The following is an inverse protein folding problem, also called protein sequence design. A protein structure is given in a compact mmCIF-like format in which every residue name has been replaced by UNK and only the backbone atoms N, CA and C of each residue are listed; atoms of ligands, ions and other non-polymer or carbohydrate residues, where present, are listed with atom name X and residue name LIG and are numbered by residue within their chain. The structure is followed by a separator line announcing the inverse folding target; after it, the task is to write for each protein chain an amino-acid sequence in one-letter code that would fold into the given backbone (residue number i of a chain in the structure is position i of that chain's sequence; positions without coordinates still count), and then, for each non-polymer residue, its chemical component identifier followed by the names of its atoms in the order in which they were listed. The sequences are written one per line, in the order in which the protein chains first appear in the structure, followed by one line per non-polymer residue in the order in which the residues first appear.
data_IF_302432531462
#
_entry.id   IF_302432531462
#
_cell.length_a   1.000
_cell.length_b   1.000
_cell.length_c   1.000
_cell.angle_alpha   90.00
_cell.angle_beta   90.00
_cell.angle_gamma   90.00
#
_symmetry.space_group_name_H-M   'P 1'
#
loop_
_entity.id
_entity.type
_entity.pdbx_description
1 polymer ?
#
# COMPACT_ATOMS: atom_id res chain seq x y z
N UNK A 1 -2.47 6.15 10.99
CA UNK A 1 -2.96 6.42 11.87
C UNK A 1 -2.45 8.51 11.60
N UNK A 2 -1.35 8.48 10.88
CA UNK A 2 -0.88 10.31 10.36
C UNK A 2 -1.47 10.72 9.60
N UNK A 3 -1.76 11.85 10.18
CA UNK A 3 -2.50 13.01 9.65
C UNK A 3 -1.47 13.54 8.54
N UNK A 4 -2.24 13.62 7.37
CA UNK A 4 -1.73 14.45 6.20
C UNK A 4 -1.89 16.08 5.95
N UNK A 5 -2.60 16.98 6.97
CA UNK A 5 -3.01 17.90 7.22
C UNK A 5 -3.84 18.61 5.85
N UNK A 6 -4.74 17.71 5.35
CA UNK A 6 -6.02 17.89 4.66
C UNK A 6 -6.94 18.86 5.66
N UNK A 7 -8.02 19.33 4.71
CA UNK A 7 -8.80 20.58 5.36
C UNK A 7 -9.62 19.23 6.48
N UNK A 8 -10.04 18.15 6.05
CA UNK A 8 -11.03 17.30 6.85
C UNK A 8 -10.31 16.74 8.30
N UNK A 9 -8.73 17.03 8.32
CA UNK A 9 -8.16 16.04 9.40
C UNK A 9 -8.31 14.97 9.42
N UNK A 10 -8.84 14.02 8.22
CA UNK A 10 -8.46 12.60 8.00
C UNK A 10 -6.87 12.16 8.30
N UNK A 11 -6.74 11.05 9.10
CA UNK A 11 -5.61 9.92 9.01
C UNK A 11 -5.96 9.77 7.67
N UNK A 12 -4.47 8.96 7.56
CA UNK A 12 -4.07 7.95 6.19
C UNK A 12 -4.87 6.42 6.20
N UNK A 13 -5.49 6.13 7.71
CA UNK A 13 -6.26 4.96 7.56
C UNK A 13 -7.77 5.23 7.84
N UNK A 14 -7.73 6.77 7.85
CA UNK A 14 -9.38 6.90 7.54
C UNK A 14 -9.98 7.35 5.71
N UNK A 15 -9.08 8.01 5.16
CA UNK A 15 -9.21 7.77 3.98
C UNK A 15 -9.30 6.22 3.15
N UNK A 16 -8.21 5.49 3.56
CA UNK A 16 -8.33 4.30 2.71
C UNK A 16 -9.44 3.64 3.48
N UNK A 17 -10.03 3.25 4.88
CA UNK A 17 -11.18 2.91 5.15
C UNK A 17 -12.25 3.63 4.71
N UNK A 18 -12.43 4.91 4.25
CA UNK A 18 -13.67 5.44 3.27
C UNK A 18 -13.73 5.04 2.22
N UNK A 19 -12.45 4.83 1.34
CA UNK A 19 -12.46 4.70 -0.10
C UNK A 19 -12.64 3.49 0.02
N UNK A 20 -11.99 2.31 1.08
CA UNK A 20 -12.69 0.94 1.26
C UNK A 20 -13.96 0.59 1.16
N UNK A 21 -14.59 1.11 1.90
CA UNK A 21 -16.72 1.19 1.75
C UNK A 21 -16.88 1.72 0.31
N UNK A 22 -16.54 3.00 0.31
CA UNK A 22 -17.24 3.71 -0.90
C UNK A 22 -16.48 3.12 -1.84
N UNK A 23 -15.41 1.91 -2.26
CA UNK A 23 -15.63 1.20 -3.54
C UNK A 23 -16.71 0.02 -3.43
N UNK A 24 -17.28 -0.65 -2.67
CA UNK A 24 -18.27 -1.80 -1.89
C UNK A 24 -19.72 -1.07 -2.46
N UNK A 25 -20.37 0.48 -1.86
CA UNK A 25 -21.27 0.92 -2.20
C UNK A 25 -20.95 1.55 -4.14
N UNK A 26 -20.24 1.92 -4.18
CA UNK A 26 -20.10 2.07 -6.05
C UNK A 26 -20.21 0.83 -6.79
N UNK A 27 -19.73 -0.43 -6.69
CA UNK A 27 -20.08 -1.67 -7.47
C UNK A 27 -21.28 -2.09 -6.96
N UNK A 28 -21.94 -1.84 -5.89
CA UNK A 28 -23.63 -2.21 -5.43
C UNK A 28 -24.20 -1.20 -6.54
N UNK A 29 -23.98 0.45 -6.71
CA UNK A 29 -24.99 0.99 -7.68
C UNK A 29 -24.32 0.93 -8.76
N UNK A 30 -23.14 0.26 -9.18
CA UNK A 30 -23.59 -0.40 -10.91
C UNK A 30 -24.58 -1.43 -11.34
N UNK A 31 -24.16 -2.26 -9.74
CA UNK A 31 -25.23 -3.47 -10.48
C UNK A 31 -26.67 -2.91 -10.10
N UNK A 32 -27.06 -2.20 -9.52
CA UNK A 32 -28.41 -1.94 -9.62
C UNK A 32 -28.65 -0.91 -11.33
N UNK A 33 -27.43 -0.41 -11.51
CA UNK A 33 -27.77 0.23 -13.02
C UNK A 33 -28.03 -0.25 -14.05
N UNK A 34 -27.11 -1.74 -13.84
CA UNK A 34 -26.92 -2.71 -14.76
C UNK A 34 -28.39 -3.12 -14.62
N UNK A 35 -29.28 -3.29 -13.52
CA UNK A 35 -30.89 -3.80 -13.41
C UNK A 35 -30.49 -5.20 -12.98
N UNK A 36 -29.23 -5.31 -11.73
CA UNK A 36 -29.57 -6.18 -11.22
C UNK A 36 -30.11 -6.31 -9.69
N UNK A 37 -30.60 -7.04 -8.78
CA UNK A 37 -30.63 -6.96 -7.74
C UNK A 37 -29.46 -6.86 -6.53
N UNK A 38 -28.75 -5.92 -6.98
CA UNK A 38 -27.51 -6.10 -5.91
C UNK A 38 -27.84 -5.22 -4.56
N UNK A 39 -28.25 -5.79 -3.79
CA UNK A 39 -28.04 -4.73 -1.90
C UNK A 39 -26.32 -4.51 -1.87
N UNK A 40 -26.02 -3.52 -1.39
CA UNK A 40 -25.01 -3.39 -0.62
C UNK A 40 -24.56 -4.12 -0.07
N UNK A 41 -23.77 -4.68 0.02
CA UNK A 41 -23.22 -5.65 1.23
C UNK A 41 -21.65 -5.53 1.05
N UNK A 42 -21.32 -5.45 2.58
CA UNK A 42 -19.74 -5.66 2.57
C UNK A 42 -19.73 -7.19 2.66
N UNK A 43 -19.23 -7.24 1.43
CA UNK A 43 -18.50 -8.55 0.64
C UNK A 43 -17.05 -8.27 1.07
N UNK A 44 -16.83 -7.80 1.39
CA UNK A 44 -14.86 -7.38 0.80
C UNK A 44 -14.74 -7.30 2.47
N UNK A 45 -13.54 -7.83 3.10
CA UNK A 45 -13.09 -7.86 3.99
C UNK A 45 -11.60 -6.78 4.21
N UNK A 46 -11.82 -6.55 5.74
CA UNK A 46 -10.83 -5.60 5.70
C UNK A 46 -9.55 -5.71 6.86
N UNK A 47 -8.71 -6.40 6.00
CA UNK A 47 -7.04 -6.98 6.75
C UNK A 47 -6.24 -6.32 6.92
N UNK A 48 -5.78 -6.43 7.99
CA UNK A 48 -4.54 -5.43 8.77
C UNK A 48 -3.86 -5.66 9.02
N UNK A 49 -2.69 -6.08 8.77
CA UNK A 49 -1.38 -6.44 9.22
C UNK A 49 -0.54 -5.49 9.91
N UNK A 50 -0.33 -5.78 11.27
CA UNK A 50 0.69 -5.20 12.10
C UNK A 50 1.95 -5.57 12.52
N UNK A 51 2.45 -5.03 13.04
CA UNK A 51 3.91 -5.83 14.25
C UNK A 51 3.64 -5.51 15.06
N UNK A 52 4.44 -6.36 16.31
CA UNK A 52 4.36 -6.59 17.10
C UNK A 52 4.48 -5.06 18.11
N UNK A 53 4.93 -4.37 17.55
CA UNK A 53 5.43 -2.58 17.89
C UNK A 53 4.23 -1.70 17.73
N UNK A 54 3.35 -1.94 16.75
CA UNK A 54 2.30 -0.80 16.35
C UNK A 54 1.39 -2.07 16.86
N UNK A 55 0.98 -3.12 16.48
CA UNK A 55 -0.53 -3.66 16.80
C UNK A 55 -1.72 -3.17 17.79
N UNK A 56 -0.97 -2.57 19.18
CA UNK A 56 -1.96 -2.38 20.23
C UNK A 56 -2.55 -0.93 19.60
N UNK A 57 -1.86 -0.11 19.55
CA UNK A 57 -1.98 1.53 19.09
C UNK A 57 -3.24 2.11 17.85
N UNK A 58 -2.72 0.62 16.65
CA UNK A 58 -3.31 0.84 15.88
C UNK A 58 -4.77 -0.05 15.73
N UNK A 59 -4.82 -0.55 16.71
CA UNK A 59 -6.41 -1.74 17.04
C UNK A 59 -7.63 -0.62 17.92
N UNK A 60 -6.74 0.30 18.93
CA UNK A 60 -7.17 1.00 19.93
C UNK A 60 -7.67 2.25 18.93
N UNK A 61 -6.81 2.64 18.00
CA UNK A 61 -6.99 4.20 17.17
C UNK A 61 -8.46 3.13 15.79
N UNK A 62 -8.66 2.15 15.56
CA UNK A 62 -9.64 1.80 15.06
C UNK A 62 -11.07 1.84 15.70
N UNK A 63 -10.77 1.39 16.98
CA UNK A 63 -12.11 1.46 18.44
C UNK A 63 -12.26 2.48 18.55
N UNK A 64 -11.39 3.39 18.61
CA UNK A 64 -11.61 4.70 19.15
C UNK A 64 -12.55 5.44 17.94
N UNK A 65 -12.61 4.75 16.89
CA UNK A 65 -12.87 6.40 15.46
C UNK A 65 -14.39 4.86 15.03
N UNK A 66 -14.52 4.54 15.66
CA UNK A 66 -15.61 3.08 15.30
C UNK A 66 -15.93 2.78 14.18
N UNK A 67 -14.61 2.01 14.01
CA UNK A 67 -13.98 1.23 12.66
C UNK A 67 -13.94 2.10 11.49
N UNK A 68 -14.24 3.28 11.28
CA UNK A 68 -14.14 4.57 10.10
C UNK A 68 -15.86 4.14 9.82
N UNK A 69 -16.57 3.46 10.24
CA UNK A 69 -18.10 2.94 9.53
C UNK A 69 -18.06 1.86 8.99
N UNK A 70 -16.67 0.87 8.88
CA UNK A 70 -16.75 -0.60 8.57
C UNK A 70 -17.56 -1.50 9.56
N UNK A 71 -18.07 -2.15 9.39
CA UNK A 71 -18.76 -2.86 10.26
C UNK A 71 -17.40 -4.12 10.98
N UNK A 72 -17.61 -4.15 12.50
CA UNK A 72 -16.17 -4.52 13.30
C UNK A 72 -16.04 -6.15 12.70
N UNK A 73 -17.05 -7.06 12.16
CA UNK A 73 -17.40 -8.29 11.97
C UNK A 73 -16.07 -8.38 10.45
N UNK A 74 -16.04 -7.16 9.74
CA UNK A 74 -15.90 -7.32 8.96
C UNK A 74 -13.85 -6.78 8.76
N UNK A 75 -13.73 -6.22 9.89
CA UNK A 75 -12.57 -5.80 10.20
C UNK A 75 -11.55 -7.03 10.90
N UNK A 76 -9.96 -7.46 10.48
CA UNK A 76 -9.26 -8.46 10.76
C UNK A 76 -8.47 -8.10 11.24
N UNK A 77 -7.68 -7.63 12.21
CA UNK A 77 -5.81 -7.66 12.63
C UNK A 77 -4.66 -8.42 12.84
N UNK A 78 -4.13 -9.00 12.38
CA UNK A 78 -2.84 -10.05 12.33
C UNK A 78 -1.74 -9.43 12.53
N UNK A 79 -1.17 -10.47 13.12
CA UNK A 79 0.03 -9.47 13.61
C UNK A 79 1.32 -10.82 12.66
N UNK A 80 2.04 -9.78 11.60
CA UNK A 80 3.48 -10.03 11.22
C UNK A 80 4.67 -10.86 12.47
N UNK A 81 5.54 -11.64 12.04
CA UNK A 81 6.79 -11.81 13.08
C UNK A 81 7.63 -10.57 13.38
N UNK A 82 8.49 -10.71 13.96
CA UNK A 82 9.60 -10.06 14.99
C UNK A 82 10.82 -11.03 14.49
N UNK A 83 12.03 -10.58 13.69
CA UNK A 83 12.65 -11.78 13.81
C UNK A 83 14.23 -10.93 14.57
N UNK A 84 15.04 -11.82 15.02
CA UNK A 84 16.27 -11.41 15.94
C UNK A 84 17.03 -10.41 15.25
N UNK A 85 17.81 -9.30 15.61
CA UNK A 85 18.28 -8.88 14.48
C UNK A 85 20.09 -9.11 14.97
N UNK A 86 21.06 -8.88 14.03
CA UNK A 86 22.24 -9.57 13.73
C UNK A 86 23.09 -8.70 14.11
N UNK A 87 24.55 -8.92 14.52
CA UNK A 87 25.50 -7.82 14.03
C UNK A 87 26.16 -8.66 12.79
N UNK A 88 27.45 -7.49 12.90
CA UNK A 88 27.73 -7.74 11.35
C UNK A 88 28.50 -9.44 11.15
N UNK A 89 29.11 -9.43 12.24
CA UNK A 89 29.77 -11.08 12.91
C UNK A 89 28.49 -12.20 12.55
N UNK A 90 27.28 -11.91 12.62
CA UNK A 90 25.94 -12.66 12.59
C UNK A 90 25.69 -13.19 14.03
N UNK A 91 26.40 -12.26 15.13
CA UNK A 91 25.73 -12.61 16.52
C UNK A 91 24.43 -12.08 16.91
N UNK A 92 23.59 -12.33 17.98
CA UNK A 92 22.21 -11.72 18.47
C UNK A 92 22.65 -10.31 18.72
N UNK A 93 21.94 -9.88 18.64
CA UNK A 93 22.26 -8.26 19.60
C UNK A 93 21.14 -8.28 20.43
N UNK A 94 21.10 -7.58 21.51
CA UNK A 94 20.42 -7.44 22.75
C UNK A 94 19.59 -6.19 22.83
N UNK A 95 18.28 -5.71 22.74
CA UNK A 95 18.05 -4.19 23.26
C UNK A 95 18.28 -4.22 24.92
N UNK A 96 18.13 -5.21 25.91
CA UNK A 96 18.53 -5.17 26.96
C UNK A 96 19.41 -6.35 27.65
N UNK A 97 19.65 -6.50 28.89
CA UNK A 97 20.49 -7.91 29.69
C UNK A 97 19.74 -8.78 28.94
N UNK A 98 18.02 -8.79 29.17
CA UNK A 98 17.57 -10.07 29.04
C UNK A 98 16.13 -9.83 27.66
N UNK A 99 16.57 -9.05 26.77
CA UNK A 99 15.81 -8.70 25.75
C UNK A 99 16.48 -9.12 24.62
N UNK A 100 16.29 -10.21 23.91
CA UNK A 100 16.90 -10.05 22.37
C UNK A 100 16.18 -8.70 21.69
N UNK A 101 17.19 -7.45 20.76
CA UNK A 101 16.65 -7.37 19.96
C UNK A 101 15.97 -8.09 18.94
N UNK A 102 14.76 -7.39 18.40
CA UNK A 102 13.75 -7.67 17.58
C UNK A 102 13.35 -6.54 16.35
N UNK A 103 12.96 -6.72 15.03
CA UNK A 103 12.32 -5.80 14.25
C UNK A 103 11.50 -6.41 13.58
N UNK A 104 10.52 -6.02 12.98
CA UNK A 104 9.48 -6.87 11.83
C UNK A 104 10.41 -7.07 10.74
N UNK A 105 9.64 -8.23 10.25
CA UNK A 105 10.50 -9.37 9.27
C UNK A 105 10.16 -8.79 7.70
N UNK A 106 9.79 -7.64 7.53
CA UNK A 106 9.39 -6.88 5.87
C UNK A 106 8.01 -7.08 6.00
N UNK A 107 7.78 -6.38 4.44
CA UNK A 107 5.98 -6.83 4.41
C UNK A 107 5.93 -7.52 3.71
N UNK A 108 6.80 -8.52 3.07
CA UNK A 108 6.61 -9.77 2.74
C UNK A 108 6.18 -10.86 3.84
N UNK A 109 6.61 -10.83 5.13
CA UNK A 109 6.05 -11.42 6.36
C UNK A 109 4.60 -11.71 6.23
N UNK A 110 3.65 -10.88 5.21
CA UNK A 110 2.32 -11.39 4.79
C UNK A 110 2.62 -12.91 4.68
N UNK A 111 3.47 -13.66 4.17
CA UNK A 111 3.16 -14.92 3.71
C UNK A 111 3.52 -15.96 4.62
N UNK A 112 3.78 -15.46 5.80
CA UNK A 112 4.21 -16.07 7.04
C UNK A 112 3.38 -16.01 8.02
N UNK A 113 2.48 -14.77 8.08
CA UNK A 113 1.43 -14.30 8.93
C UNK A 113 0.32 -14.94 8.58
N UNK A 114 0.07 -15.24 7.49
CA UNK A 114 -1.06 -15.94 6.52
C UNK A 114 -1.25 -17.42 6.80
N UNK A 115 0.09 -17.99 6.95
CA UNK A 115 0.25 -19.36 7.57
C UNK A 115 0.22 -19.87 8.87
N UNK A 116 0.77 -18.71 9.79
CA UNK A 116 0.57 -19.11 11.18
C UNK A 116 -0.69 -18.20 11.91
N UNK A 117 -1.40 -17.18 11.09
CA UNK A 117 -2.84 -17.38 11.79
C UNK A 117 -3.53 -17.53 11.61
N UNK A 118 -4.10 -18.40 12.36
CA UNK A 118 -5.46 -19.33 12.10
C UNK A 118 -7.00 -18.67 12.12
N UNK A 119 -6.96 -17.58 12.75
CA UNK A 119 -8.06 -16.59 12.06
C UNK A 119 -8.29 -15.75 11.62
N UNK A 120 -7.00 -15.50 10.56
CA UNK A 120 -6.94 -15.00 8.84
C UNK A 120 -7.24 -16.19 8.06
N UNK A 121 -7.08 -17.77 8.21
CA UNK A 121 -7.17 -18.79 7.26
C UNK A 121 -8.60 -19.07 7.39
N UNK A 122 -8.92 -19.11 8.20
CA UNK A 122 -10.75 -19.55 9.01
C UNK A 122 -10.78 -18.46 8.32
N UNK A 123 -11.18 -17.17 8.23
CA UNK A 123 -11.95 -15.94 7.65
C UNK A 123 -11.59 -15.55 6.50
N UNK A 124 -10.72 -16.50 5.84
CA UNK A 124 -10.69 -16.44 4.22
C UNK A 124 -11.35 -17.36 3.81
N UNK A 125 -11.59 -18.68 4.59
CA UNK A 125 -11.89 -19.90 4.35
C UNK A 125 -13.66 -19.78 4.18
N UNK A 126 -13.94 -19.26 5.51
CA UNK A 126 -15.23 -19.69 6.13
C UNK A 126 -16.51 -18.44 5.00
N UNK A 127 -15.55 -17.18 4.79
CA UNK A 127 -16.32 -16.52 4.00
C UNK A 127 -15.94 -16.52 2.19
N UNK A 128 -15.28 -17.31 1.84
CA UNK A 128 -15.35 -18.05 -0.06
C UNK A 128 -14.09 -16.55 -0.21
N UNK A 129 -13.36 -16.24 0.46
CA UNK A 129 -12.62 -15.08 -0.17
C UNK A 129 -11.93 -15.79 -1.48
N UNK A 130 -11.92 -15.45 -2.73
CA UNK A 130 -11.36 -15.83 -4.00
C UNK A 130 -10.35 -14.69 -3.89
N UNK A 131 -9.47 -13.85 -3.78
CA UNK A 131 -8.74 -12.81 -3.85
C UNK A 131 -8.41 -11.82 -2.62
N UNK A 132 -7.05 -11.66 -2.88
CA UNK A 132 -6.51 -10.68 -1.69
C UNK A 132 -6.33 -9.45 -2.39
N UNK A 133 -6.57 -8.09 -2.03
CA UNK A 133 -5.80 -7.08 -2.64
C UNK A 133 -5.00 -6.24 -1.95
N UNK A 134 -3.33 -6.39 -2.21
CA UNK A 134 -2.91 -5.99 -1.24
C UNK A 134 -2.15 -4.26 -1.08
N UNK A 135 -2.33 -3.95 -0.87
CA UNK A 135 -1.99 -2.32 -0.66
C UNK A 135 -1.05 -1.34 0.32
N UNK A 136 -0.01 -0.75 -0.06
CA UNK A 136 0.42 0.36 1.10
C UNK A 136 0.13 0.87 1.38
N UNK A 137 0.27 0.94 2.54
CA UNK A 137 -0.93 1.99 3.95
C UNK A 137 -0.21 3.46 3.26
N UNK A 138 0.83 3.66 3.26
CA UNK A 138 1.54 5.25 2.97
C UNK A 138 1.40 5.82 1.42
N UNK A 139 0.66 5.15 0.75
CA UNK A 139 -0.20 5.73 -0.65
C UNK A 139 -1.13 6.27 -0.54
N UNK A 140 -1.34 7.68 -0.32
CA UNK A 140 -3.01 8.32 -0.29
C UNK A 140 -3.89 8.34 -1.31
N UNK A 141 -3.11 8.12 -2.32
CA UNK A 141 -4.24 7.88 -3.74
C UNK A 141 -4.21 6.54 -4.36
N UNK A 142 -3.86 5.51 -2.99
CA UNK A 142 -4.15 4.24 -3.37
C UNK A 142 -5.64 4.25 -3.82
N UNK A 143 -6.12 3.02 -4.85
CA UNK A 143 -7.38 2.41 -5.47
C UNK A 143 -7.56 1.63 -5.06
N UNK A 144 -8.27 1.23 -3.55
CA UNK A 144 -9.02 0.30 -3.07
C UNK A 144 -10.07 -0.81 -4.46
N UNK A 145 -9.43 -2.14 -4.65
CA UNK A 145 -10.97 -3.31 -4.82
C UNK A 145 -10.79 -2.10 -6.50
N UNK A 146 -10.16 -1.64 -7.39
CA UNK A 146 -10.11 -1.45 -8.67
C UNK A 146 -11.02 -1.81 -9.45
N UNK A 147 -11.96 -1.30 -9.98
CA UNK A 147 -12.84 -2.39 -10.67
C UNK A 147 -12.24 -2.86 -12.15
N UNK A 148 -11.56 -2.11 -12.48
CA UNK A 148 -10.89 -2.43 -13.61
C UNK A 148 -9.64 -3.45 -13.14
N UNK A 149 -9.06 -3.11 -12.16
CA UNK A 149 -8.09 -4.47 -12.28
C UNK A 149 -8.68 -5.91 -11.38
N UNK A 150 -10.02 -5.60 -10.66
CA UNK A 150 -10.53 -6.82 -10.46
C UNK A 150 -11.27 -7.90 -11.69
N UNK A 151 -11.99 -7.06 -12.17
CA UNK A 151 -12.35 -7.25 -13.28
C UNK A 151 -11.82 -7.69 -14.25
N UNK A 152 -10.31 -7.21 -15.09
CA UNK A 152 -9.24 -7.95 -15.38
C UNK A 152 -8.97 -9.07 -15.05
N UNK A 153 -8.42 -9.07 -13.88
CA UNK A 153 -8.53 -10.14 -12.85
C UNK A 153 -9.43 -11.54 -12.97
N UNK A 154 -10.76 -11.00 -12.92
CA UNK A 154 -11.93 -12.36 -13.00
C UNK A 154 -12.01 -12.75 -13.85
N UNK A 155 -12.25 -11.86 -15.05
CA UNK A 155 -12.71 -12.54 -16.84
C UNK A 155 -11.34 -13.24 -17.34
N UNK A 156 -10.46 -12.75 -17.26
CA UNK A 156 -9.26 -13.24 -17.42
C UNK A 156 -8.88 -14.51 -16.91
N UNK A 157 -9.52 -14.97 -15.68
CA UNK A 157 -9.07 -15.60 -14.72
C UNK A 157 -7.90 -16.23 -14.65
N UNK A 158 -6.77 -14.99 -14.15
CA UNK A 158 -5.44 -14.18 -13.41
C UNK A 158 -5.01 -14.92 -12.40
N UNK A 159 -4.26 -15.37 -12.13
CA UNK A 159 -3.46 -15.75 -10.64
C UNK A 159 -3.47 -14.56 -9.67
N UNK A 160 -2.95 -13.30 -10.40
CA UNK A 160 -3.18 -12.09 -9.94
C UNK A 160 -2.79 -10.92 -10.99
N UNK A 161 -2.94 -10.05 -10.42
CA UNK A 161 -2.47 -8.47 -11.25
C UNK A 161 -1.79 -7.66 -10.43
N UNK A 162 -0.77 -7.07 -10.71
CA UNK A 162 -0.25 -5.60 -10.23
C UNK A 162 -0.87 -4.25 -11.11
N UNK A 163 -0.57 -3.69 -10.24
CA UNK A 163 -0.43 -2.05 -10.50
C UNK A 163 1.07 -1.73 -10.78
N UNK A 164 1.25 -0.67 -12.01
CA UNK A 164 2.41 0.11 -11.68
C UNK A 164 2.29 1.60 -12.46
N UNK A 165 3.31 2.02 -12.41
CA UNK A 165 3.42 3.80 -12.49
C UNK A 165 4.47 3.80 -13.11
N UNK A 166 3.91 4.85 -14.58
CA UNK A 166 5.75 5.41 -15.11
C UNK A 166 6.47 5.89 -14.05
N UNK A 167 7.99 5.64 -14.49
CA UNK A 167 9.01 6.16 -13.84
C UNK A 167 8.98 7.78 -14.29
N UNK A 168 9.04 9.10 -13.02
CA UNK A 168 9.50 10.51 -13.72
C UNK A 168 10.67 10.73 -14.80
N UNK A 169 12.06 9.97 -13.50
CA UNK A 169 13.22 10.34 -14.05
C UNK A 169 14.47 9.06 -13.35
N UNK A 170 15.28 9.08 -14.16
CA UNK A 170 16.36 8.02 -14.32
C UNK A 170 16.36 7.42 -12.16
N UNK A 171 16.38 8.41 -11.15
CA UNK A 171 16.88 8.73 -10.02
C UNK A 171 15.68 8.40 -9.45
N UNK A 172 14.42 8.36 -9.76
CA UNK A 172 12.93 8.17 -8.64
C UNK A 172 13.25 6.80 -7.75
N UNK A 173 12.73 6.91 -6.43
CA UNK A 173 13.08 5.50 -5.42
C UNK A 173 12.07 4.97 -5.48
N UNK A 174 11.84 4.13 -6.86
CA UNK A 174 10.79 2.91 -6.91
C UNK A 174 11.52 1.84 -7.45
N UNK A 175 11.21 0.60 -6.88
CA UNK A 175 11.05 -0.66 -7.25
C UNK A 175 10.75 -0.91 -8.43
N UNK A 176 11.31 -1.64 -9.50
CA UNK A 176 10.82 -1.78 -10.90
C UNK A 176 10.65 -3.20 -11.17
N UNK A 177 9.49 -3.14 -11.85
CA UNK A 177 9.23 -4.35 -12.46
C UNK A 177 9.77 -4.99 -14.03
N UNK A 178 10.72 -5.82 -13.73
CA UNK A 178 11.18 -6.51 -14.92
C UNK A 178 10.76 -8.14 -14.89
N UNK A 179 11.31 -8.44 -16.36
CA UNK A 179 10.91 -9.67 -17.00
C UNK A 179 12.32 -9.94 -16.70
N UNK A 180 12.71 -11.50 -16.64
CA UNK A 180 13.89 -12.09 -16.26
C UNK A 180 13.57 -13.51 -16.53
N UNK A 181 13.73 -14.25 -17.73
CA UNK A 181 13.08 -14.85 -18.42
C UNK A 181 11.57 -14.92 -18.46
N UNK A 182 11.51 -15.56 -18.19
CA UNK A 182 9.57 -16.11 -17.85
C UNK A 182 9.01 -15.33 -16.60
N UNK A 183 9.67 -15.21 -15.60
CA UNK A 183 9.91 -14.60 -14.52
C UNK A 183 9.42 -13.15 -14.56
N UNK A 184 8.38 -12.50 -13.66
CA UNK A 184 8.52 -11.30 -13.02
C UNK A 184 9.16 -10.88 -11.99
N UNK A 185 9.84 -10.39 -11.59
CA UNK A 185 10.56 -9.76 -10.58
C UNK A 185 10.65 -8.11 -10.26
N UNK A 186 11.19 -7.86 -9.40
CA UNK A 186 11.38 -6.35 -9.24
C UNK A 186 12.73 -6.14 -8.79
N UNK A 187 13.27 -5.47 -8.95
CA UNK A 187 14.76 -4.95 -8.79
C UNK A 187 14.28 -3.89 -8.46
N UNK A 188 14.58 -3.72 -6.89
CA UNK A 188 15.01 -2.50 -6.02
C UNK A 188 15.48 -1.38 -6.68
N UNK A 189 15.15 -0.18 -6.36
CA UNK A 189 16.07 1.11 -6.86
C UNK A 189 17.53 1.34 -6.85
N UNK A 190 17.92 0.75 -4.58
CA UNK A 190 19.38 0.59 -4.63
C UNK A 190 19.80 -0.94 -5.17
N UNK A 191 19.39 -1.38 -5.58
CA UNK A 191 19.91 -2.44 -6.64
C UNK A 191 20.00 -2.61 -8.29
N UNK A 192 19.20 -1.02 -8.52
CA UNK A 192 19.12 -0.61 -10.35
C UNK A 192 20.85 0.25 -10.48
N UNK A 193 21.71 -0.53 -11.35
CA UNK A 193 23.16 0.42 -12.08
C UNK A 193 22.66 1.54 -12.58
N UNK A 194 23.10 2.51 -12.85
CA UNK A 194 23.06 3.90 -13.20
C UNK A 194 22.82 3.55 -14.89
N UNK A 195 23.79 2.63 -15.55
CA UNK A 195 23.02 2.32 -16.78
C UNK A 195 22.06 2.14 -17.48
N UNK A 196 20.96 1.16 -16.15
CA UNK A 196 19.74 0.60 -16.38
C UNK A 196 19.25 1.62 -15.76
N UNK A 197 19.41 2.73 -14.96
CA UNK A 197 18.65 3.38 -14.60
C UNK A 197 18.16 4.56 -15.95
N UNK A 198 19.09 4.81 -16.30
CA UNK A 198 19.11 5.47 -17.73
C UNK A 198 18.91 5.66 -18.62
N UNK A 199 19.03 4.03 -18.94
CA UNK A 199 18.90 3.30 -20.49
C UNK A 199 17.25 4.05 -21.46
N UNK A 200 17.47 4.49 -22.18
CA UNK A 200 16.00 5.25 -23.18
C UNK A 200 16.05 3.71 -24.33
N UNK A 201 15.22 3.97 -24.72
CA UNK A 201 14.72 3.89 -26.51
C UNK A 201 15.14 4.70 -27.25
N UNK A 202 14.81 4.95 -28.41
CA UNK A 202 15.49 5.78 -29.85
C UNK A 202 14.12 7.33 -29.43
N UNK A 203 12.94 7.06 -28.94
CA UNK A 203 12.15 7.91 -28.67
C UNK A 203 12.13 8.82 -27.17
N UNK A 204 13.51 8.79 -26.58
CA UNK A 204 13.36 8.76 -25.16
C UNK A 204 13.20 8.52 -24.01
N UNK A 205 12.00 7.61 -23.95
CA UNK A 205 11.13 7.07 -23.33
C UNK A 205 12.35 5.62 -22.36
N UNK A 206 12.12 5.77 -20.96
CA UNK A 206 12.74 5.14 -20.24
C UNK A 206 12.73 3.51 -20.74
N UNK A 207 13.66 2.82 -20.81
CA UNK A 207 13.58 1.12 -20.83
C UNK A 207 12.95 0.68 -19.63
N UNK A 208 13.62 1.24 -18.07
CA UNK A 208 12.88 0.72 -17.19
C UNK A 208 12.29 1.62 -16.22
N UNK A 209 10.93 1.68 -16.30
CA UNK A 209 10.20 2.83 -15.97
C UNK A 209 8.98 2.13 -15.30
N UNK A 210 8.77 1.15 -15.43
CA UNK A 210 7.73 0.16 -14.73
C UNK A 210 7.68 0.13 -13.27
N UNK A 211 7.16 1.13 -12.57
CA UNK A 211 7.35 1.64 -11.41
C UNK A 211 6.41 0.92 -10.47
N UNK A 212 6.86 -0.18 -9.46
CA UNK A 212 6.27 -0.62 -8.60
C UNK A 212 5.22 0.05 -6.94
N UNK A 213 4.03 0.26 -6.95
CA UNK A 213 3.43 1.45 -6.26
C UNK A 213 2.81 0.17 -5.15
N UNK A 214 3.28 -1.29 -4.72
CA UNK A 214 2.63 -2.10 -3.91
C UNK A 214 1.10 -2.09 -4.25
N UNK A 215 0.93 -2.51 -4.91
CA UNK A 215 -0.85 -2.20 -5.77
C UNK A 215 -0.52 -4.31 -6.07
N UNK A 216 -1.25 -5.10 -5.36
CA UNK A 216 -1.40 -6.58 -5.71
C UNK A 216 -2.65 -6.79 -5.65
N UNK A 217 -3.76 -7.40 -6.32
CA UNK A 217 -4.52 -8.41 -6.04
C UNK A 217 -3.87 -10.00 -6.77
N UNK A 218 -4.23 -10.98 -5.98
CA UNK A 218 -3.99 -11.84 -5.66
C UNK A 218 -4.64 -13.04 -5.59
N UNK A 219 -4.92 -14.37 -6.24
CA UNK A 219 -6.19 -15.07 -6.04
C UNK A 219 -5.39 -15.99 -4.63
N UNK A 220 -6.64 -16.67 -3.48
CA UNK A 220 -6.59 -17.24 -2.35
C UNK A 220 -5.54 -18.49 -2.71
N UNK A 221 -6.10 -18.94 -4.16
CA UNK A 221 -5.05 -20.15 -4.36
C UNK A 221 -4.19 -20.04 -4.76
N UNK A 222 -3.71 -19.00 -5.09
CA UNK A 222 -1.75 -18.67 -5.95
C UNK A 222 -1.22 -18.26 -4.06
N UNK A 223 -1.72 -17.87 -3.73
CA UNK A 223 -1.09 -17.70 -1.57
C UNK A 223 -1.47 -18.83 -1.03
N UNK A 224 -1.96 -19.69 -0.81
CA UNK A 224 -2.09 -21.17 -0.73
C UNK A 224 -1.06 -21.46 -1.18
N UNK A 225 -0.65 -21.96 -2.20
CA UNK A 225 0.62 -22.49 -3.19
C UNK A 225 1.74 -22.18 -2.75
N UNK A 226 1.68 -20.51 -2.42
CA UNK A 226 3.12 -19.82 -2.50
C UNK A 226 3.34 -20.15 -1.08
N UNK A 227 2.66 -20.44 -0.27
CA UNK A 227 2.49 -20.32 1.77
C UNK A 227 2.99 -21.99 1.94
N UNK A 228 1.64 -22.70 1.35
CA UNK A 228 2.10 -24.32 1.59
C UNK A 228 2.63 -25.02 1.38
N UNK A 229 3.00 -24.49 -0.26
CA UNK A 229 3.41 -25.19 -1.25
C UNK A 229 5.29 -25.27 -1.29
N UNK A 230 5.46 -23.82 -0.94
CA UNK A 230 6.74 -23.22 -1.27
C UNK A 230 7.27 -22.86 -0.08
N UNK A 231 6.87 -23.16 1.10
CA UNK A 231 7.82 -22.41 2.43
C UNK A 231 9.28 -22.67 2.35
N UNK A 232 10.18 -23.19 2.32
CA UNK A 232 10.96 -23.21 2.21
C UNK A 232 12.38 -22.26 1.03
N UNK A 233 11.29 -22.03 0.02
CA UNK A 233 11.86 -21.14 -0.95
C UNK A 233 11.42 -19.67 -0.29
N UNK A 234 10.71 -19.10 0.41
CA UNK A 234 10.23 -17.90 0.86
C UNK A 234 11.31 -17.97 2.28
N UNK A 235 11.71 -19.03 2.93
CA UNK A 235 12.43 -18.79 4.02
C UNK A 235 14.10 -17.74 2.92
N UNK A 236 14.11 -18.02 2.15
CA UNK A 236 15.53 -18.11 1.28
C UNK A 236 15.72 -16.34 0.49
N UNK A 237 14.49 -16.08 1.11
CA UNK A 237 14.13 -14.62 -0.09
C UNK A 237 14.64 -13.58 1.00
N UNK A 238 14.77 -13.93 1.93
CA UNK A 238 15.06 -13.25 3.08
C UNK A 238 16.27 -11.88 2.49
N UNK A 239 15.96 -11.06 2.34
CA UNK A 239 17.09 -9.67 2.52
C UNK A 239 17.76 -8.63 3.37
N UNK A 240 18.89 -8.71 3.25
CA UNK A 240 19.80 -8.44 4.59
C UNK A 240 19.77 -6.75 4.47
N UNK A 241 19.12 -5.70 5.30
CA UNK A 241 19.23 -4.88 5.23
C UNK A 241 19.66 -3.88 6.80
N UNK A 242 21.02 -3.57 6.00
CA UNK A 242 22.06 -2.78 6.77
C UNK A 242 21.36 -1.77 7.75
N UNK A 243 21.05 -1.77 9.13
CA UNK A 243 20.79 -0.69 9.76
C UNK A 243 21.27 0.25 11.00
N UNK A 244 21.29 1.18 11.69
CA UNK A 244 21.65 1.65 12.95
C UNK A 244 20.71 0.53 14.02
N UNK A 245 20.93 -0.11 14.53
CA UNK A 245 20.50 -1.01 15.36
C UNK A 245 20.55 -0.39 16.85
N UNK A 246 19.71 -0.16 17.88
CA UNK A 246 19.98 0.23 19.33
C UNK A 246 20.55 -1.08 20.22
N UNK A 247 21.81 -0.65 20.38
CA UNK A 247 22.17 -1.63 20.99
C UNK A 247 22.70 -2.31 22.60
N UNK A 248 22.50 -3.02 23.67
CA UNK A 248 22.78 -2.96 24.90
C UNK A 248 24.47 -2.85 25.39
N UNK A 249 24.73 -2.06 26.09
CA UNK A 249 25.69 -2.01 27.11
C UNK A 249 25.99 -2.23 27.80
N UNK A 250 26.52 -3.30 28.01
CA UNK A 250 26.66 -3.89 29.17
C UNK A 250 27.64 -3.35 30.39
N UNK A 251 28.86 -2.69 30.15
CA UNK A 251 29.10 -2.23 31.09
C UNK A 251 28.51 -0.79 31.87
N UNK A 252 27.50 -0.39 31.24
CA UNK A 252 26.89 0.64 31.82
C UNK A 252 25.42 0.51 32.09
N UNK A 253 24.34 -0.80 31.18
CA UNK A 253 23.04 -1.23 32.05
C UNK A 253 22.66 0.02 31.15
N UNK A 254 23.02 0.07 29.48
CA UNK A 254 22.31 0.95 29.03
C UNK A 254 22.11 0.41 27.58
N UNK A 255 20.82 1.53 26.77
CA UNK A 255 20.76 0.69 25.58
C UNK A 255 20.81 2.26 24.55
N UNK A 256 21.68 2.21 23.58
CA UNK A 256 22.34 2.60 22.90
C UNK A 256 22.19 3.42 21.62
N UNK A 257 21.39 4.71 21.24
CA UNK A 257 21.82 4.49 19.21
C UNK A 257 23.15 4.55 18.69
N UNK A 258 23.21 3.79 17.93
CA UNK A 258 24.80 3.85 17.39
C UNK A 258 24.52 4.85 16.81
N UNK A 259 26.15 5.64 16.12
CA UNK A 259 26.28 6.41 15.23
C UNK A 259 26.46 6.17 13.86
N UNK A 260 26.98 5.07 13.67
CA UNK A 260 26.68 4.26 12.40
C UNK A 260 25.54 2.86 12.34
N UNK A 261 25.57 2.47 11.73
CA UNK A 261 25.10 1.11 11.26
C UNK A 261 26.35 -0.27 11.83
N UNK A 262 25.43 -0.66 12.49
CA UNK A 262 26.24 -1.68 13.48
C UNK A 262 25.73 -3.16 13.15
N UNK A 263 24.62 -3.39 12.38
CA UNK A 263 23.64 -5.07 12.47
C UNK A 263 23.14 -4.79 10.65
N UNK A 264 22.40 -6.18 10.77
CA UNK A 264 21.62 -6.58 9.95
C UNK A 264 20.00 -6.99 10.36
N UNK A 265 19.17 -5.94 9.90
CA UNK A 265 17.60 -6.65 10.16
C UNK A 265 17.10 -7.77 8.75
N UNK A 266 16.92 -8.69 9.07
CA UNK A 266 15.69 -9.32 7.84
C UNK A 266 14.79 -9.33 7.27
N UNK A 267 14.39 -9.07 5.90
CA UNK A 267 13.28 -8.25 5.57
C UNK A 267 13.06 -9.12 4.94
N UNK A 268 11.71 -9.89 4.27
CA UNK A 268 11.08 -10.03 3.44
C UNK A 268 10.50 -9.68 2.60
N UNK A 269 10.54 -9.25 1.82
CA UNK A 269 9.93 -8.24 0.39
C UNK A 269 8.71 -8.41 0.16
N UNK A 270 7.46 -8.09 0.09
CA UNK A 270 5.95 -8.51 -0.65
C UNK A 270 6.04 -9.28 -1.88
N UNK A 271 6.65 -8.60 -2.89
CA UNK A 271 7.17 -8.76 -3.84
C UNK A 271 7.63 -9.74 -4.22
N UNK A 272 8.16 -10.39 -3.23
CA UNK A 272 9.57 -11.44 -3.73
C UNK A 272 8.66 -12.80 -4.32
N UNK A 273 7.52 -13.09 -4.34
CA UNK A 273 6.17 -14.14 -4.48
C UNK A 273 6.13 -14.00 -6.47
N UNK A 274 6.33 -12.90 -6.69
CA UNK A 274 6.45 -12.77 -8.15
C UNK A 274 7.04 -13.80 -9.10
N UNK A 275 8.33 -14.14 -8.36
CA UNK A 275 8.52 -14.94 -9.22
C UNK A 275 8.39 -16.47 -9.19
N UNK A 276 7.32 -16.49 -8.17
CA UNK A 276 6.91 -17.62 -7.78
C UNK A 276 5.49 -18.22 -8.73
N UNK A 277 4.86 -17.21 -9.36
CA UNK A 277 3.92 -17.19 -9.39
C UNK A 277 3.63 -17.73 -11.20
N UNK A 278 3.50 -18.33 -11.51
CA UNK A 278 3.85 -19.81 -12.75
C UNK A 278 2.14 -19.08 -13.68
N UNK A 279 2.19 -18.55 -14.78
CA UNK A 279 1.39 -17.95 -15.63
C UNK A 279 0.26 -17.55 -14.99
N UNK A 280 -0.42 -16.72 -15.83
CA UNK A 280 -1.48 -15.72 -15.60
C UNK A 280 -1.57 -14.65 -14.52
N UNK A 281 -0.65 -14.09 -14.86
CA UNK A 281 -0.16 -12.57 -14.12
C UNK A 281 -0.19 -11.25 -15.02
N UNK A 282 -0.96 -10.85 -14.76
CA UNK A 282 -0.80 -9.30 -15.66
C UNK A 282 -0.36 -7.96 -14.82
N UNK A 283 -0.06 -6.99 -15.77
CA UNK A 283 0.22 -5.94 -14.96
C UNK A 283 -0.71 -4.67 -15.83
N UNK A 284 -0.90 -3.39 -15.04
CA UNK A 284 -2.14 -2.18 -15.57
C UNK A 284 -1.46 -1.45 -15.06
N UNK A 285 -1.12 -0.98 -16.38
CA UNK A 285 -0.49 0.90 -15.80
C UNK A 285 -1.79 1.54 -15.29
N UNK A 286 -1.22 2.36 -14.27
CA UNK A 286 -2.15 3.16 -13.26
C UNK A 286 -1.86 4.63 -13.86
N UNK A 287 -2.70 5.16 -13.38
CA UNK A 287 -2.45 6.92 -13.71
C UNK A 287 -1.70 7.65 -12.41
N UNK A 288 -0.78 8.10 -12.93
CA UNK A 288 0.22 8.20 -11.59
C UNK A 288 -0.31 9.63 -10.82
N UNK A 289 -1.13 10.61 -11.20
CA UNK A 289 -1.56 11.22 -10.48
C UNK A 289 -2.97 11.32 -9.79
N UNK A 290 -3.20 10.25 -10.69
CA UNK A 290 -4.89 9.64 -9.55
C UNK A 290 -4.46 8.29 -8.58
N UNK A 291 -3.38 7.97 -8.88
CA UNK A 291 -3.13 6.36 -8.06
C UNK A 291 -2.07 6.78 -7.18
N UNK A 292 -1.25 7.66 -7.18
CA UNK A 292 0.02 7.09 -6.74
C UNK A 292 0.24 8.80 -5.95
N UNK A 293 -0.06 8.83 -4.40
CA UNK A 293 0.81 9.60 -3.57
C UNK A 293 1.40 9.30 -2.88
N UNK A 294 2.51 8.59 -2.54
CA UNK A 294 3.25 8.17 -1.20
C UNK A 294 3.70 9.08 -0.27
N UNK A 295 3.51 8.74 1.41
CA UNK A 295 4.43 9.60 2.23
C UNK A 295 5.26 8.93 2.77
N UNK A 296 6.44 9.21 2.55
CA UNK A 296 7.60 8.12 2.83
C UNK A 296 8.60 9.31 3.89
N UNK A 297 8.82 10.70 3.44
CA UNK A 297 9.04 11.76 3.64
C UNK A 297 8.76 12.67 4.47
N UNK A 298 9.17 13.80 5.59
CA UNK A 298 8.41 14.41 6.56
C UNK A 298 8.37 15.61 5.81
N UNK A 299 6.86 16.21 6.58
CA UNK A 299 6.38 17.62 5.82
C UNK A 299 7.39 18.59 5.48
N UNK A 300 6.94 18.90 4.36
CA UNK A 300 8.06 20.06 3.52
C UNK A 300 8.79 19.67 2.25
N UNK A 301 9.37 18.38 3.01
CA UNK A 301 9.88 17.52 1.30
C UNK A 301 9.40 17.85 0.32
N UNK A 302 9.90 18.09 -0.84
CA UNK A 302 9.83 17.94 -1.92
C UNK A 302 9.12 16.76 -3.19
N UNK A 303 9.61 16.01 -2.27
CA UNK A 303 9.51 14.37 -2.79
C UNK A 303 8.29 13.26 -1.69
N UNK A 304 7.68 13.07 -2.16
CA UNK A 304 6.83 11.77 -0.89
C UNK A 304 6.54 11.79 -0.07
N UNK A 305 5.82 13.30 0.23
CA UNK A 305 5.80 13.87 1.80
C UNK A 305 4.54 14.21 2.04
N UNK A 306 4.02 14.51 2.91
CA UNK A 306 2.67 14.97 3.19
C UNK A 306 2.35 16.37 2.53
N UNK A 307 2.80 16.91 2.14
CA UNK A 307 3.07 18.46 1.50
C UNK A 307 2.49 17.97 -0.05
N UNK A 308 3.47 16.99 -0.68
CA UNK A 308 3.33 16.71 -2.55
C UNK A 308 2.35 15.34 -1.91
N UNK A 309 1.57 15.01 -1.03
CA UNK A 309 0.44 14.05 -0.68
C UNK A 309 -0.44 14.73 -1.39
N UNK A 310 -1.08 16.13 -0.04
CA UNK A 310 -2.21 16.93 -0.33
C UNK A 310 -2.43 17.73 -1.91
N UNK A 311 -1.16 18.28 -1.93
CA UNK A 311 -0.96 18.73 -3.48
C UNK A 311 -1.85 17.87 -4.80
N UNK A 312 -1.27 16.68 -4.41
CA UNK A 312 -1.86 15.59 -5.65
C UNK A 312 -3.28 15.40 -5.36
N UNK A 313 -3.80 15.00 -3.80
CA UNK A 313 -5.35 15.15 -3.57
C UNK A 313 -5.83 16.02 -4.72
N UNK A 314 -5.51 17.32 -3.38
CA UNK A 314 -6.09 18.76 -3.97
C UNK A 314 -6.45 18.65 -5.68
N UNK A 315 -5.44 18.45 -6.26
CA UNK A 315 -5.80 18.52 -8.18
C UNK A 315 -6.30 17.26 -8.67
N UNK A 316 -6.14 15.89 -8.25
CA UNK A 316 -7.23 15.13 -8.51
C UNK A 316 -8.82 15.58 -7.97
N UNK A 317 -8.76 16.08 -7.25
CA UNK A 317 -10.22 16.07 -7.12
C UNK A 317 -10.72 17.24 -7.14
N UNK A 318 -10.08 18.56 -7.66
CA UNK A 318 -10.02 19.32 -8.22
C UNK A 318 -10.72 19.34 -9.77
N UNK A 319 -9.83 18.73 -10.23
CA UNK A 319 -10.03 17.60 -11.91
C UNK A 319 -11.30 17.17 -12.12
N UNK A 320 -11.82 16.27 -10.62
CA UNK A 320 -13.22 15.53 -11.30
C UNK A 320 -14.45 16.44 -10.51
N UNK A 321 -13.65 17.86 -9.90
CA UNK A 321 -15.19 18.98 -9.99
C UNK A 321 -15.22 19.67 -11.30
N UNK A 322 -14.17 19.78 -12.04
CA UNK A 322 -13.80 20.41 -13.25
C UNK A 322 -14.47 19.49 -14.61
N UNK A 323 -14.26 18.50 -14.48
CA UNK A 323 -14.84 17.45 -15.48
C UNK A 323 -16.27 17.34 -15.52
N UNK A 324 -17.11 17.48 -14.02
CA UNK A 324 -18.32 17.05 -13.70
C UNK A 324 -18.91 18.57 -14.51
N UNK A 325 -18.22 19.77 -14.25
CA UNK A 325 -18.90 21.54 -14.16
C UNK A 325 -17.89 21.72 -14.24
N UNK A 326 -17.49 21.79 -15.88
CA UNK A 326 -16.81 22.67 -16.46
C UNK A 326 -16.38 24.17 -16.25
N UNK A 327 -18.00 25.08 -16.34
CA UNK A 327 -18.20 26.38 -15.98
C UNK A 327 -17.23 27.14 -14.17
N UNK A 328 -17.47 26.16 -13.36
CA UNK A 328 -16.59 26.48 -12.01
C UNK A 328 -15.07 26.91 -12.15
N UNK A 329 -15.34 28.01 -11.60
CA UNK A 329 -13.72 28.50 -11.46
C UNK A 329 -13.76 28.30 -9.93
N UNK A 330 -12.57 27.85 -9.23
CA UNK A 330 -11.77 28.11 -8.26
C UNK A 330 -10.90 29.31 -7.49
N UNK A 331 -11.08 29.54 -6.37
CA UNK A 331 -11.10 31.17 -6.12
C UNK A 331 -9.27 31.44 -5.93
N UNK A 332 -8.16 29.87 -6.02
CA UNK A 332 -7.10 29.64 -5.89
C UNK A 332 -6.48 28.59 -7.05
N UNK A 333 -5.62 28.58 -7.66
CA UNK A 333 -4.69 27.35 -8.17
C UNK A 333 -4.84 25.93 -7.04
N UNK A 334 -5.55 25.15 -7.32
CA UNK A 334 -5.44 23.58 -6.58
C UNK A 334 -3.99 23.17 -6.05
N UNK A 335 -3.83 23.59 -4.63
CA UNK A 335 -2.33 23.28 -4.19
C UNK A 335 -2.27 22.41 -2.84
N UNK A 336 -1.24 22.58 -2.37
CA UNK A 336 -0.88 22.24 -0.96
C UNK A 336 -1.31 23.26 0.13
N UNK A 337 -1.54 24.63 -0.05
CA UNK A 337 -1.45 26.00 0.18
C UNK A 337 -3.29 26.14 0.10
N UNK A 338 -3.57 26.01 -1.02
CA UNK A 338 -4.96 26.00 -1.13
C UNK A 338 -5.71 24.36 -1.57
N UNK A 339 -6.31 23.96 -0.53
CA UNK A 339 -6.51 22.25 -0.81
C UNK A 339 -7.79 21.82 -1.23
N UNK A 340 -8.35 21.55 -2.59
CA UNK A 340 -9.59 21.32 -2.87
C UNK A 340 -9.63 19.46 -2.20
N UNK A 341 -10.70 19.42 -1.15
CA UNK A 341 -11.21 18.06 -0.66
C UNK A 341 -12.35 17.40 -0.92
N UNK A 342 -12.59 16.65 -1.98
CA UNK A 342 -13.88 15.86 -1.76
C UNK A 342 -13.87 14.99 -0.58
N UNK A 343 -15.34 14.56 -0.11
CA UNK A 343 -15.25 13.39 1.32
C UNK A 343 -14.95 12.00 0.34
N UNK A 344 -14.32 11.62 1.08
CA UNK A 344 -13.58 9.92 0.29
C UNK A 344 -15.19 9.31 0.92
N UNK A 345 -15.77 9.31 1.45
CA UNK A 345 -16.76 8.56 1.68
C UNK A 345 -17.55 8.47 0.94
N UNK A 346 -17.85 9.74 -0.04
CA UNK A 346 -19.25 10.57 -1.01
C UNK A 346 -18.89 9.82 -2.81
N UNK A 347 -17.64 10.00 -3.03
CA UNK A 347 -17.30 9.56 -4.41
C UNK A 347 -15.61 8.25 -4.47
N UNK A 348 -15.56 7.77 -5.06
CA UNK A 348 -14.53 6.31 -5.80
C UNK A 348 -13.31 7.24 -5.91
N UNK A 349 -13.94 7.61 -7.48
CA UNK A 349 -13.24 8.33 -8.88
C UNK A 349 -13.92 9.37 -9.40
N UNK A 350 -14.47 10.27 -8.37
CA UNK A 350 -15.30 11.80 -9.52
C UNK A 350 -16.82 11.20 -9.75
N UNK A 351 -17.03 10.04 -9.57
CA UNK A 351 -18.63 9.41 -10.05
C UNK A 351 -19.59 10.58 -8.61
N UNK A 352 -20.66 10.24 -9.90
CA UNK A 352 -22.09 11.19 -8.90
C UNK A 352 -22.50 12.44 -8.29
N UNK A 353 -21.26 13.08 -8.47
CA UNK A 353 -20.76 14.77 -7.91
C UNK A 353 -22.25 15.91 -8.13
N UNK A 354 -22.17 16.10 -7.00
CA UNK A 354 -23.20 17.38 -7.02
C UNK A 354 -22.80 18.32 -6.75
N UNK A 355 -22.85 19.89 -6.95
CA UNK A 355 -22.35 21.05 -6.14
C UNK A 355 -22.23 20.97 -5.30
N UNK A 356 -23.28 20.41 -4.39
CA UNK A 356 -23.52 20.41 -2.25
C UNK A 356 -22.35 19.65 -2.15
N UNK A 357 -21.74 18.84 -3.12
CA UNK A 357 -20.24 17.89 -2.46
C UNK A 357 -19.11 18.94 -2.65
N UNK A 358 -19.42 19.89 -3.26
CA UNK A 358 -17.85 20.64 -3.32
C UNK A 358 -17.82 21.51 -1.95
N UNK A 359 -16.71 21.28 -1.65
CA UNK A 359 -16.29 22.11 -0.15
C UNK A 359 -17.13 23.50 -0.32
N UNK A 360 -17.59 24.17 0.65
CA UNK A 360 -17.82 25.50 0.69
C UNK A 360 -16.57 26.40 0.46
N UNK A 361 -16.51 27.45 -0.33
CA UNK A 361 -15.07 28.69 -0.14
C UNK A 361 -14.20 27.96 -1.08
N UNK A 362 -14.04 26.99 -1.65
CA UNK A 362 -13.10 26.80 -2.73
C UNK A 362 -13.80 27.46 -4.17
N UNK A 363 -14.76 27.75 -4.66
CA UNK A 363 -15.09 27.99 -5.61
C UNK A 363 -15.05 29.69 -5.85
N UNK A 364 -15.16 30.74 -6.94
CA UNK A 364 -15.48 31.75 -7.04
C UNK A 364 -17.05 31.90 -7.04
N UNK A 365 -17.69 33.07 -6.33
CA UNK A 365 -18.96 33.44 -6.56
C UNK A 365 -19.51 33.52 -7.70
#
# INVERSE_FOLDING_TARGET
MYDIGLPSGKSLFQIIAERFKRAQEYSALLCQMAGENCAPRYNCYFYVMTSGLNDKVTRDFFRENDYFGIPEDKVLFFKQAMLPTLSFEGKLQFETRKKVSAGPNGNGALFEAFRSCKELQDSVKDNGVEFIHLVGVDNALNKFMDPLQVGMTYENNLKGCSKFIKKKYPTESLGLFVKKGEAIEIIEYTELGEDMATETYEDGALKFDQGNMVNFLISVETLESLVFGKAEILNSLYHRAIKKIPEYVEDRDVTEKPSKENGYKLELFVHSFLSYVEGAFEMIEGIREEEFAPVKNKEGEPKDSPTTARELISKLHASWIKKQFPDVEFKEEPSDSFVVELDFSKTYEGEFLTKEMIPEGVLKE
#
